data_IF_153577311929
#
_entry.id   IF_153577311929
#
_cell.length_a   1.000
_cell.length_b   1.000
_cell.length_c   1.000
_cell.angle_alpha   90.00
_cell.angle_beta   90.00
_cell.angle_gamma   90.00
#
_symmetry.space_group_name_H-M   'P 1'
#
loop_
_entity.id
_entity.type
_entity.pdbx_description
1 polymer ?
#
# COMPACT_ATOMS: atom_id res chain seq x y z
N UNK A 1 12.84 -7.69 27.23
CA UNK A 1 11.76 -7.18 26.05
C UNK A 1 12.28 -5.92 25.77
N UNK A 2 12.89 -5.18 24.72
CA UNK A 2 13.84 -4.25 24.12
C UNK A 2 13.17 -3.86 23.00
N UNK A 3 12.54 -2.83 23.34
CA UNK A 3 12.27 -1.55 22.23
C UNK A 3 11.63 -1.74 20.53
N UNK A 4 10.72 -1.46 20.37
CA UNK A 4 10.51 -0.87 19.07
C UNK A 4 10.51 0.12 18.77
N UNK A 5 10.39 1.26 17.41
CA UNK A 5 10.37 2.62 17.97
C UNK A 5 8.91 2.94 17.40
N UNK A 6 8.70 4.12 17.89
CA UNK A 6 7.10 4.80 17.46
C UNK A 6 7.40 5.56 16.41
N UNK A 7 6.63 5.72 14.94
CA UNK A 7 6.57 6.70 14.11
C UNK A 7 6.03 8.39 14.89
N UNK A 8 6.39 9.16 14.65
CA UNK A 8 5.94 10.51 14.63
C UNK A 8 4.69 10.89 14.30
N UNK A 9 3.19 11.27 14.95
CA UNK A 9 2.31 11.81 14.49
C UNK A 9 2.33 12.40 13.38
N UNK A 10 1.48 12.28 12.39
CA UNK A 10 1.05 13.22 11.07
C UNK A 10 1.10 14.82 11.37
N UNK A 11 0.42 14.58 12.81
CA UNK A 11 -0.04 16.04 13.15
C UNK A 11 1.17 16.79 13.98
N UNK A 12 2.72 16.02 13.98
CA UNK A 12 3.31 17.02 14.24
C UNK A 12 4.61 17.82 13.68
N UNK A 13 4.46 16.85 12.32
CA UNK A 13 4.99 17.64 11.28
C UNK A 13 4.64 18.90 10.44
N UNK A 14 2.79 19.03 10.95
CA UNK A 14 2.42 20.11 10.34
C UNK A 14 2.40 21.56 11.77
N UNK A 15 3.05 21.22 12.56
CA UNK A 15 3.21 22.37 13.43
C UNK A 15 4.46 23.01 13.30
N UNK A 16 5.56 22.62 12.37
CA UNK A 16 7.23 22.98 12.02
C UNK A 16 7.32 24.05 10.98
N UNK A 17 5.85 24.30 10.27
CA UNK A 17 6.39 25.07 8.92
C UNK A 17 6.17 26.31 9.18
N UNK A 18 5.78 27.10 9.81
CA UNK A 18 5.53 28.56 10.53
C UNK A 18 6.61 29.30 11.58
N UNK A 19 7.28 30.04 10.99
CA UNK A 19 7.49 31.02 11.86
C UNK A 19 9.32 31.07 12.08
N UNK A 20 10.29 31.57 11.15
CA UNK A 20 11.62 31.67 11.21
C UNK A 20 11.82 33.14 10.99
N UNK A 21 12.17 33.62 12.20
CA UNK A 21 12.51 35.25 11.92
C UNK A 21 13.97 35.49 11.90
N UNK A 22 13.78 36.52 11.42
CA UNK A 22 15.65 36.56 11.17
C UNK A 22 16.03 37.76 12.29
N UNK A 23 17.29 36.99 13.09
CA UNK A 23 17.93 37.63 14.29
C UNK A 23 18.48 38.68 13.33
N UNK A 24 18.97 39.68 13.45
CA UNK A 24 20.00 40.68 13.97
C UNK A 24 21.47 40.74 14.56
N UNK A 25 22.05 40.53 14.55
CA UNK A 25 23.76 40.81 15.32
C UNK A 25 24.21 41.98 15.55
N UNK A 26 24.88 42.77 16.34
CA UNK A 26 25.11 43.93 17.17
C UNK A 26 26.45 44.13 16.78
N UNK A 27 26.54 45.10 15.62
CA UNK A 27 27.85 46.53 15.39
C UNK A 27 27.45 47.11 15.00
N UNK A 28 27.64 48.29 15.80
CA UNK A 28 27.57 49.97 15.50
C UNK A 28 28.98 50.29 14.62
N UNK A 29 28.79 51.44 14.08
CA UNK A 29 29.08 52.55 15.29
C UNK A 29 28.75 54.36 14.86
N UNK A 30 28.18 54.88 15.57
CA UNK A 30 28.31 56.40 15.77
C UNK A 30 27.26 57.25 15.28
N UNK A 31 26.36 57.85 16.13
CA UNK A 31 25.57 59.07 15.54
C UNK A 31 26.63 60.66 15.51
N UNK A 32 26.04 61.25 15.28
CA UNK A 32 25.97 62.70 15.20
C UNK A 32 24.67 63.29 15.08
N UNK A 33 24.67 64.24 16.38
CA UNK A 33 24.05 65.41 16.67
C UNK A 33 22.67 65.71 16.59
N UNK A 34 21.78 65.60 17.14
CA UNK A 34 20.35 66.52 17.53
C UNK A 34 20.49 67.61 18.19
N UNK A 35 20.08 68.58 17.55
CA UNK A 35 19.95 69.91 18.41
C UNK A 35 18.25 70.04 19.42
N UNK A 36 18.68 70.64 20.88
CA UNK A 36 17.29 70.49 22.00
C UNK A 36 15.83 70.83 21.63
N UNK A 37 15.20 69.73 22.62
CA UNK A 37 14.17 70.31 22.67
C UNK A 37 13.76 71.24 23.68
N UNK A 38 11.90 71.72 23.41
CA UNK A 38 10.91 72.39 24.30
C UNK A 38 10.74 71.40 25.06
N UNK A 39 10.41 72.05 26.63
CA UNK A 39 9.89 71.10 27.67
C UNK A 39 8.44 70.65 27.42
N UNK A 40 8.32 69.36 28.23
CA UNK A 40 7.57 68.48 28.67
C UNK A 40 6.15 69.10 29.36
N UNK A 41 4.92 69.10 29.61
CA UNK A 41 3.83 69.23 30.26
C UNK A 41 3.62 67.78 30.90
N UNK A 42 3.42 67.95 32.50
CA UNK A 42 4.06 66.96 33.92
C UNK A 42 2.92 65.56 33.84
N UNK A 43 3.59 64.36 33.39
CA UNK A 43 2.91 63.15 34.17
C UNK A 43 2.15 62.63 35.49
N UNK A 44 0.87 62.51 35.71
CA UNK A 44 0.12 62.10 36.36
C UNK A 44 0.13 60.49 36.44
N UNK A 45 0.54 60.17 36.90
CA UNK A 45 0.74 58.24 37.40
C UNK A 45 -1.02 58.08 38.28
N UNK A 46 -1.40 57.36 37.84
CA UNK A 46 -2.53 56.73 38.47
C UNK A 46 -1.69 55.40 38.31
N UNK A 47 -2.12 54.80 40.01
CA UNK A 47 -1.85 53.63 40.77
C UNK A 47 -2.88 52.68 40.02
N UNK A 48 -2.56 51.69 39.61
CA UNK A 48 -4.05 50.45 39.56
C UNK A 48 -3.18 49.45 40.69
N UNK A 49 -4.26 49.22 41.68
CA UNK A 49 -3.68 48.19 42.35
C UNK A 49 -4.04 46.95 42.00
N UNK A 50 -3.95 45.51 42.39
CA UNK A 50 -3.81 44.48 41.54
C UNK A 50 -4.97 44.21 41.42
N UNK A 51 -5.00 43.33 40.07
CA UNK A 51 -6.24 42.25 39.57
C UNK A 51 -6.14 41.19 40.13
N UNK A 52 -7.07 40.60 41.50
CA UNK A 52 -7.05 39.64 41.79
C UNK A 52 -8.75 38.87 41.05
N UNK A 53 -8.50 37.51 40.35
CA UNK A 53 -9.46 36.76 39.59
C UNK A 53 -10.76 37.14 40.48
N UNK A 54 -10.92 37.41 41.47
CA UNK A 54 -12.16 37.15 42.20
C UNK A 54 -13.22 38.73 41.32
N UNK A 55 -12.26 39.45 41.14
CA UNK A 55 -12.91 40.90 40.85
C UNK A 55 -12.74 40.88 39.22
N UNK A 56 -12.33 39.51 38.33
CA UNK A 56 -13.04 39.87 36.80
C UNK A 56 -14.53 38.39 36.95
N UNK A 57 -14.48 37.76 38.06
CA UNK A 57 -15.33 37.10 37.79
C UNK A 57 -16.69 37.74 38.86
N UNK A 58 -16.52 38.45 40.04
CA UNK A 58 -17.33 39.70 40.13
C UNK A 58 -18.34 40.55 39.19
N UNK A 59 -17.33 40.67 38.43
CA UNK A 59 -17.85 41.88 37.01
C UNK A 59 -18.69 41.17 35.88
N UNK A 60 -18.73 40.00 36.12
CA UNK A 60 -19.46 38.24 35.61
C UNK A 60 -20.84 38.61 36.20
N UNK A 61 -21.00 38.49 37.29
CA UNK A 61 -22.24 38.13 38.20
C UNK A 61 -23.13 39.16 39.27
N UNK A 62 -22.39 40.38 39.13
CA UNK A 62 -23.24 41.25 39.77
C UNK A 62 -23.66 42.09 38.37
N UNK A 63 -25.25 42.43 38.93
CA UNK A 63 -26.51 43.46 37.85
C UNK A 63 -25.97 44.58 38.28
N UNK A 64 -25.70 45.72 37.64
CA UNK A 64 -25.62 46.87 37.14
C UNK A 64 -26.52 47.53 37.93
N UNK A 65 -26.83 47.11 38.78
CA UNK A 65 -28.43 48.06 39.13
C UNK A 65 -28.13 49.81 39.64
N UNK A 66 -28.62 50.24 38.65
CA UNK A 66 -28.22 51.75 38.82
C UNK A 66 -28.81 52.63 37.77
N UNK A 67 -30.37 52.84 37.76
CA UNK A 67 -31.40 54.14 36.98
C UNK A 67 -30.67 54.60 35.63
N UNK A 68 -31.42 54.09 35.03
CA UNK A 68 -31.53 55.33 33.40
C UNK A 68 -32.61 54.53 32.65
N UNK A 69 -33.38 55.12 32.32
CA UNK A 69 -35.08 54.51 31.61
C UNK A 69 -34.91 54.51 29.86
N UNK A 70 -35.41 53.35 29.60
CA UNK A 70 -35.69 52.55 28.89
C UNK A 70 -35.67 53.05 26.95
N UNK A 71 -35.26 51.66 26.78
CA UNK A 71 -35.48 51.74 25.02
C UNK A 71 -34.71 51.42 24.01
N UNK A 72 -34.09 50.07 23.70
CA UNK A 72 -34.41 49.44 22.55
C UNK A 72 -33.72 48.90 21.46
N UNK A 73 -32.09 48.79 21.51
CA UNK A 73 -31.20 48.36 20.82
C UNK A 73 -30.27 47.43 21.34
N UNK A 74 -30.82 46.42 22.41
CA UNK A 74 -29.41 45.56 22.90
C UNK A 74 -29.98 44.22 23.37
N UNK A 75 -31.30 43.81 22.95
CA UNK A 75 -32.31 42.84 23.06
C UNK A 75 -31.67 42.10 21.56
N UNK A 76 -31.76 42.69 20.42
CA UNK A 76 -31.91 41.98 18.96
C UNK A 76 -30.11 41.27 18.76
N UNK A 77 -28.97 41.89 19.20
CA UNK A 77 -27.75 40.83 19.36
C UNK A 77 -27.73 39.95 20.61
N UNK A 78 -28.58 39.68 21.62
CA UNK A 78 -28.22 38.93 22.14
C UNK A 78 -29.56 37.66 21.65
N UNK A 79 -30.74 38.25 21.11
CA UNK A 79 -31.67 37.01 20.70
C UNK A 79 -30.79 36.56 19.27
N UNK A 80 -29.64 37.23 18.71
CA UNK A 80 -29.22 36.78 17.60
C UNK A 80 -28.43 35.95 17.93
N UNK A 81 -27.67 35.91 18.88
CA UNK A 81 -26.73 35.32 19.69
C UNK A 81 -27.13 34.12 20.05
N UNK A 82 -28.90 33.95 20.42
CA UNK A 82 -28.96 33.19 21.24
C UNK A 82 -29.91 31.93 20.14
N UNK A 83 -30.03 32.49 19.12
CA UNK A 83 -30.10 32.16 17.91
C UNK A 83 -29.69 31.15 16.61
N UNK A 84 -28.01 32.27 17.02
CA UNK A 84 -27.08 31.59 16.51
C UNK A 84 -26.58 30.04 17.45
N UNK A 85 -26.87 30.23 19.10
CA UNK A 85 -25.96 29.28 19.47
C UNK A 85 -27.00 28.08 19.92
N UNK A 86 -28.39 28.31 19.54
CA UNK A 86 -29.45 27.35 19.31
C UNK A 86 -29.49 26.43 17.77
N UNK A 87 -29.63 27.30 16.95
CA UNK A 87 -28.67 26.66 15.16
C UNK A 87 -27.82 25.75 15.81
N UNK A 88 -26.38 26.39 16.11
CA UNK A 88 -25.43 24.96 16.93
C UNK A 88 -25.34 24.21 17.19
N UNK A 89 -26.42 24.30 18.29
CA UNK A 89 -26.67 22.77 19.25
C UNK A 89 -27.99 22.11 18.24
N UNK A 90 -28.91 22.72 17.62
CA UNK A 90 -29.01 21.72 17.13
C UNK A 90 -28.85 21.32 15.59
N UNK A 91 -27.57 21.73 15.23
CA UNK A 91 -27.06 21.32 14.22
C UNK A 91 -26.08 20.70 14.35
N UNK A 92 -25.51 20.54 15.92
CA UNK A 92 -24.68 19.55 16.38
C UNK A 92 -25.04 17.91 16.83
N UNK A 93 -26.60 18.76 17.10
CA UNK A 93 -27.43 17.17 17.68
C UNK A 93 -27.88 16.78 16.42
N UNK A 94 -28.52 17.16 15.54
CA UNK A 94 -28.29 16.35 13.85
C UNK A 94 -27.39 15.20 13.49
N UNK A 95 -26.18 16.13 13.62
CA UNK A 95 -24.92 15.69 13.17
C UNK A 95 -24.93 14.26 14.17
N UNK A 96 -24.92 14.57 15.58
CA UNK A 96 -24.11 13.44 16.01
C UNK A 96 -25.80 12.50 16.36
N UNK A 97 -26.76 12.59 15.66
CA UNK A 97 -28.29 11.78 15.41
C UNK A 97 -28.15 11.04 14.31
N UNK A 98 -27.60 11.56 12.73
CA UNK A 98 -27.91 11.31 11.84
C UNK A 98 -26.38 10.16 11.12
N UNK A 99 -25.15 10.88 11.72
CA UNK A 99 -23.76 10.68 11.10
C UNK A 99 -23.46 10.78 9.69
N UNK A 100 -24.01 11.59 9.30
CA UNK A 100 -23.78 12.14 8.29
C UNK A 100 -22.59 11.50 6.95
N UNK A 101 -21.39 11.55 7.87
CA UNK A 101 -20.09 11.24 7.36
C UNK A 101 -20.60 9.46 7.08
N UNK A 102 -20.85 8.48 7.87
CA UNK A 102 -20.86 7.00 8.23
C UNK A 102 -22.74 6.97 6.75
N UNK A 103 -23.14 7.90 6.87
CA UNK A 103 -24.37 7.62 5.56
C UNK A 103 -23.83 7.60 4.18
N UNK A 104 -22.43 8.89 4.31
CA UNK A 104 -21.98 9.59 2.91
C UNK A 104 -20.91 8.12 2.37
N UNK A 105 -20.42 8.17 3.37
CA UNK A 105 -19.15 6.70 3.49
C UNK A 105 -19.87 5.68 2.85
N UNK A 106 -20.94 5.05 3.54
CA UNK A 106 -21.81 3.91 3.21
C UNK A 106 -22.21 4.12 1.49
N UNK A 107 -23.03 5.47 1.08
CA UNK A 107 -23.28 5.34 -0.04
C UNK A 107 -21.95 5.27 -1.52
N UNK A 108 -21.04 6.12 -0.81
CA UNK A 108 -19.59 5.82 -1.82
C UNK A 108 -19.17 4.44 -1.78
N UNK A 109 -18.64 3.73 -0.80
CA UNK A 109 -18.42 2.50 -0.62
C UNK A 109 -19.45 1.61 -0.99
N UNK A 110 -20.29 1.71 -1.56
CA UNK A 110 -21.44 0.85 -2.31
C UNK A 110 -20.70 -0.02 -3.29
N UNK A 111 -20.66 -0.99 -3.45
CA UNK A 111 -20.62 -1.59 -4.60
C UNK A 111 -21.66 -1.90 -5.84
N UNK A 112 -21.62 -0.59 -6.80
CA UNK A 112 -22.94 -0.64 -7.80
C UNK A 112 -22.28 -0.40 -8.91
N UNK A 113 -23.13 -0.27 -10.23
CA UNK A 113 -22.65 -0.21 -11.46
C UNK A 113 -23.10 1.47 -11.56
N UNK A 114 -21.54 1.64 -12.23
CA UNK A 114 -21.18 2.80 -12.29
C UNK A 114 -20.78 4.10 -10.71
N UNK A 115 -20.63 3.52 -10.24
CA UNK A 115 -19.74 3.55 -8.88
C UNK A 115 -18.63 4.17 -9.11
N UNK A 116 -18.02 4.96 -8.32
CA UNK A 116 -16.52 5.40 -8.40
C UNK A 116 -15.82 4.26 -7.96
N UNK A 117 -16.11 3.98 -6.90
CA UNK A 117 -15.56 2.54 -5.90
C UNK A 117 -15.48 1.05 -6.74
N UNK A 118 -16.12 1.15 -7.39
CA UNK A 118 -16.77 -0.39 -8.17
C UNK A 118 -15.62 -0.32 -9.25
N UNK A 119 -15.42 1.07 -10.18
CA UNK A 119 -14.86 1.18 -11.27
C UNK A 119 -13.46 1.05 -11.25
N UNK A 120 -12.76 1.62 -10.06
CA UNK A 120 -11.28 1.25 -9.53
C UNK A 120 -11.11 0.03 -9.24
N UNK A 121 -12.08 -0.83 -8.12
CA UNK A 121 -11.72 -1.91 -8.08
C UNK A 121 -11.87 -2.88 -9.25
N UNK A 122 -13.26 -2.59 -10.58
CA UNK A 122 -13.22 -3.14 -11.95
C UNK A 122 -11.87 -3.43 -12.23
N UNK A 123 -11.02 -2.08 -12.82
CA UNK A 123 -9.87 -1.88 -13.12
C UNK A 123 -9.02 -0.88 -12.52
N UNK A 124 -8.01 -0.96 -11.43
CA UNK A 124 -7.59 -0.18 -10.85
C UNK A 124 -6.67 0.42 -11.68
N UNK A 125 -6.16 1.82 -11.59
CA UNK A 125 -5.53 2.75 -12.34
C UNK A 125 -3.92 2.53 -11.86
N UNK A 126 -3.36 1.79 -11.48
CA UNK A 126 -2.52 1.46 -10.64
C UNK A 126 -0.90 0.70 -11.44
N UNK A 127 -0.16 1.26 -11.58
CA UNK A 127 1.11 0.34 -12.24
C UNK A 127 1.83 -0.70 -11.33
N UNK A 128 1.36 -1.91 -11.63
CA UNK A 128 1.93 -3.02 -10.62
C UNK A 128 3.34 -3.46 -11.36
N UNK A 129 3.90 -3.74 -11.16
CA UNK A 129 5.42 -4.21 -11.29
C UNK A 129 5.91 -5.98 -10.52
N UNK A 130 6.05 -6.43 -11.04
CA UNK A 130 6.51 -8.18 -10.80
C UNK A 130 8.12 -7.90 -11.10
N UNK A 131 9.13 -8.34 -10.26
CA UNK A 131 10.41 -8.10 -10.37
C UNK A 131 10.53 -9.21 -10.12
N UNK A 132 11.53 -10.22 -10.72
CA UNK A 132 12.17 -11.47 -10.76
C UNK A 132 13.61 -11.70 -10.55
N UNK A 133 13.93 -12.00 -9.39
CA UNK A 133 15.45 -12.90 -9.57
C UNK A 133 15.50 -14.08 -9.44
N UNK A 134 16.25 -14.49 -10.44
CA UNK A 134 16.85 -16.35 -10.78
C UNK A 134 18.07 -16.56 -9.99
N UNK A 135 18.16 -17.51 -9.60
CA UNK A 135 19.89 -18.12 -9.12
C UNK A 135 20.64 -19.07 -10.06
N UNK A 136 21.21 -18.68 -10.76
CA UNK A 136 22.17 -19.17 -11.91
C UNK A 136 23.08 -19.87 -11.41
N UNK A 137 23.04 -21.49 -11.35
CA UNK A 137 24.01 -22.42 -10.81
C UNK A 137 25.52 -22.29 -11.30
N UNK A 138 26.70 -21.81 -11.38
CA UNK A 138 27.75 -21.35 -11.61
C UNK A 138 28.76 -22.77 -11.77
N UNK A 139 28.38 -24.09 -11.21
CA UNK A 139 29.52 -24.87 -11.09
C UNK A 139 28.36 -26.17 -11.00
N UNK A 140 27.39 -26.78 -12.32
CA UNK A 140 26.76 -27.48 -12.11
C UNK A 140 27.70 -29.17 -12.12
N UNK A 141 28.34 -28.89 -12.61
CA UNK A 141 29.36 -30.46 -13.30
C UNK A 141 29.90 -30.69 -11.96
N UNK A 142 30.68 -29.63 -10.83
CA UNK A 142 31.33 -29.84 -9.89
C UNK A 142 30.28 -30.32 -8.56
N UNK A 143 29.23 -29.78 -8.96
CA UNK A 143 27.98 -30.51 -7.59
C UNK A 143 27.68 -31.35 -8.00
N UNK A 144 27.02 -32.04 -9.26
CA UNK A 144 26.43 -33.16 -9.33
C UNK A 144 27.79 -34.54 -9.69
N UNK A 145 29.22 -33.92 -9.72
CA UNK A 145 29.89 -35.60 -9.42
C UNK A 145 30.45 -35.31 -8.24
N UNK A 146 29.82 -34.42 -6.96
CA UNK A 146 29.85 -34.44 -5.38
C UNK A 146 31.09 -34.08 -5.22
N UNK A 147 31.90 -32.99 -6.13
CA UNK A 147 32.92 -32.46 -5.96
C UNK A 147 33.25 -31.53 -5.09
N UNK A 148 32.29 -30.50 -4.87
CA UNK A 148 31.81 -28.92 -4.32
C UNK A 148 30.94 -28.92 -3.82
N UNK A 149 30.56 -27.98 -3.25
CA UNK A 149 29.06 -27.68 -2.21
C UNK A 149 28.13 -26.58 -3.99
N UNK A 150 27.03 -26.76 -4.10
CA UNK A 150 26.71 -25.31 -5.06
C UNK A 150 26.76 -23.95 -4.94
N UNK A 151 27.20 -23.51 -6.07
CA UNK A 151 27.66 -22.19 -5.56
C UNK A 151 26.21 -21.55 -6.89
N UNK A 152 25.27 -20.42 -6.62
CA UNK A 152 24.68 -19.74 -7.17
C UNK A 152 24.83 -18.33 -7.40
N UNK A 153 24.60 -17.97 -8.02
CA UNK A 153 25.03 -16.27 -8.61
C UNK A 153 23.28 -15.90 -9.27
N UNK A 154 22.80 -14.18 -8.22
CA UNK A 154 21.80 -14.21 -8.43
C UNK A 154 21.81 -13.29 -9.67
N UNK A 155 20.33 -13.65 -10.36
CA UNK A 155 20.78 -12.97 -12.01
C UNK A 155 18.93 -12.24 -12.36
N UNK A 156 19.00 -11.15 -12.30
CA UNK A 156 18.10 -10.18 -12.67
C UNK A 156 18.41 -8.93 -12.26
N UNK A 157 17.35 -7.79 -12.52
CA UNK A 157 15.45 -8.79 -11.90
C UNK A 157 14.97 -8.53 -13.63
N UNK A 158 13.94 -9.38 -13.70
CA UNK A 158 13.04 -9.59 -14.84
C UNK A 158 11.96 -9.32 -14.46
N UNK A 159 11.33 -7.75 -15.15
CA UNK A 159 10.66 -6.84 -14.89
C UNK A 159 9.44 -7.38 -15.56
N UNK A 160 8.26 -7.32 -15.10
CA UNK A 160 6.64 -7.83 -16.03
C UNK A 160 6.06 -6.30 -15.23
N UNK A 161 4.78 -6.08 -16.19
CA UNK A 161 3.80 -5.23 -15.41
C UNK A 161 2.82 -6.21 -15.39
N UNK A 162 2.20 -6.51 -13.96
CA UNK A 162 0.70 -6.83 -13.59
C UNK A 162 -0.51 -5.95 -13.70
N UNK A 163 -0.96 -6.33 -14.54
CA UNK A 163 -2.44 -5.64 -15.29
C UNK A 163 -3.75 -6.23 -14.22
N UNK A 164 -4.70 -5.48 -13.55
CA UNK A 164 -5.21 -6.22 -12.81
C UNK A 164 -6.58 -6.02 -13.03
N UNK A 165 -7.59 -6.42 -13.33
CA UNK A 165 -8.79 -6.63 -14.16
C UNK A 165 -9.79 -7.71 -13.36
N UNK A 166 -11.03 -7.08 -13.32
CA UNK A 166 -12.26 -8.26 -13.06
C UNK A 166 -12.93 -8.26 -14.22
N UNK A 167 -12.64 -9.49 -14.78
CA UNK A 167 -14.03 -9.92 -15.68
C UNK A 167 -15.44 -10.08 -15.64
N UNK A 168 -16.04 -10.08 -16.20
CA UNK A 168 -17.64 -11.08 -16.15
C UNK A 168 -18.48 -10.51 -15.19
N UNK A 169 -18.12 -9.30 -14.55
CA UNK A 169 -18.89 -8.78 -13.15
C UNK A 169 -20.51 -9.04 -13.42
N UNK A 170 -21.00 -10.16 -12.39
CA UNK A 170 -22.39 -9.87 -12.08
C UNK A 170 -22.95 -9.45 -11.01
N UNK A 171 -24.02 -8.86 -10.80
CA UNK A 171 -24.63 -7.93 -9.55
C UNK A 171 -25.73 -9.07 -8.90
N UNK A 172 -25.50 -9.79 -8.01
CA UNK A 172 -26.90 -11.54 -7.84
C UNK A 172 -27.73 -10.96 -7.37
N UNK A 173 -28.96 -11.25 -6.96
CA UNK A 173 -30.22 -10.65 -6.49
C UNK A 173 -30.04 -10.83 -4.83
N UNK A 174 -28.87 -11.34 -4.45
CA UNK A 174 -28.92 -11.97 -2.43
C UNK A 174 -27.46 -10.71 -2.05
N UNK A 175 -27.06 -9.81 -3.15
CA UNK A 175 -26.76 -8.66 -2.41
C UNK A 175 -24.90 -9.14 -2.80
N UNK A 176 -24.50 -10.41 -3.27
CA UNK A 176 -23.35 -10.42 -3.80
C UNK A 176 -23.21 -10.13 -5.61
N UNK A 177 -21.52 -10.17 -5.35
CA UNK A 177 -21.10 -10.12 -6.84
C UNK A 177 -20.26 -10.89 -7.29
N UNK A 178 -20.14 -11.64 -8.34
CA UNK A 178 -19.34 -13.09 -8.92
C UNK A 178 -18.89 -12.17 -10.39
N UNK A 179 -17.08 -12.30 -10.27
CA UNK A 179 -16.12 -11.91 -11.16
C UNK A 179 -15.14 -13.14 -11.45
N UNK A 180 -14.53 -13.20 -12.46
CA UNK A 180 -13.73 -13.46 -12.82
C UNK A 180 -12.13 -12.66 -12.89
N UNK A 181 -11.40 -12.78 -11.81
CA UNK A 181 -10.34 -11.71 -12.08
C UNK A 181 -9.29 -12.21 -12.71
N UNK A 182 -8.53 -11.21 -13.08
CA UNK A 182 -7.62 -11.55 -14.90
C UNK A 182 -6.03 -10.47 -13.88
N UNK A 183 -4.67 -11.68 -14.05
CA UNK A 183 -3.71 -11.09 -14.16
C UNK A 183 -2.25 -11.49 -14.83
N UNK A 184 -2.86 -10.80 -16.22
CA UNK A 184 -1.65 -10.82 -17.17
C UNK A 184 -0.62 -10.33 -17.19
N UNK A 185 0.37 -10.46 -16.95
CA UNK A 185 2.10 -10.32 -16.94
C UNK A 185 2.27 -9.78 -18.67
N UNK A 186 2.89 -8.56 -18.87
CA UNK A 186 3.39 -8.13 -19.82
C UNK A 186 5.09 -7.60 -18.90
N UNK A 187 5.97 -8.10 -20.02
CA UNK A 187 7.25 -7.57 -20.11
C UNK A 187 7.73 -6.11 -20.55
N UNK A 188 8.36 -5.44 -19.57
CA UNK A 188 8.97 -4.62 -19.52
C UNK A 188 10.33 -4.15 -19.41
N UNK A 189 11.01 -4.43 -20.87
CA UNK A 189 12.73 -4.73 -20.35
C UNK A 189 13.07 -3.04 -20.12
N UNK A 190 12.74 -1.91 -19.91
CA UNK A 190 13.49 -0.92 -19.22
C UNK A 190 13.82 -0.70 -18.60
N UNK A 191 12.61 -1.89 -17.37
CA UNK A 191 13.02 -2.12 -15.92
C UNK A 191 13.45 -3.58 -15.78
N UNK A 192 14.02 -3.81 -16.88
CA UNK A 192 14.82 -5.53 -16.39
C UNK A 192 16.44 -5.02 -16.42
N UNK A 193 16.71 -3.90 -16.34
CA UNK A 193 18.43 -3.68 -16.37
C UNK A 193 18.97 -4.34 -17.17
N UNK A 194 18.81 -4.49 -18.61
CA UNK A 194 19.45 -5.04 -19.88
C UNK A 194 18.83 -6.61 -19.96
N UNK A 195 18.45 -7.20 -19.03
CA UNK A 195 18.24 -8.55 -19.05
C UNK A 195 17.26 -8.59 -20.15
N UNK A 196 16.98 -9.83 -20.68
CA UNK A 196 16.12 -10.51 -21.84
C UNK A 196 15.30 -11.93 -20.86
N UNK A 197 14.16 -11.95 -21.69
CA UNK A 197 13.41 -13.59 -21.13
C UNK A 197 14.15 -14.43 -21.59
N UNK A 198 14.76 -14.52 -22.75
CA UNK A 198 15.98 -15.36 -23.34
C UNK A 198 17.18 -15.54 -22.63
N UNK A 199 17.62 -15.36 -21.68
CA UNK A 199 18.58 -15.82 -21.01
C UNK A 199 19.21 -16.28 -20.79
N UNK A 200 19.42 -17.39 -21.05
CA UNK A 200 20.16 -18.64 -20.70
C UNK A 200 21.06 -18.71 -19.14
N UNK A 201 19.93 -19.68 -18.40
CA UNK A 201 20.51 -19.81 -16.88
C UNK A 201 20.51 -21.35 -16.61
N UNK A 202 21.28 -21.92 -16.04
CA UNK A 202 21.57 -23.35 -15.48
C UNK A 202 20.65 -23.26 -14.32
N UNK A 203 19.24 -24.30 -13.99
CA UNK A 203 18.15 -23.97 -13.44
C UNK A 203 17.85 -25.51 -12.41
N UNK A 204 17.11 -25.46 -11.58
CA UNK A 204 16.65 -26.71 -11.17
C UNK A 204 15.75 -27.17 -11.95
N UNK A 205 15.38 -28.55 -12.68
CA UNK A 205 14.75 -29.19 -12.80
C UNK A 205 13.68 -29.64 -12.33
N UNK A 206 12.84 -28.28 -12.02
CA UNK A 206 11.39 -28.20 -11.15
C UNK A 206 10.54 -29.87 -11.04
N UNK A 207 10.40 -30.43 -12.79
CA UNK A 207 9.50 -31.34 -12.73
C UNK A 207 10.07 -32.77 -12.23
N UNK A 208 11.66 -32.91 -12.44
CA UNK A 208 12.19 -34.26 -12.17
C UNK A 208 12.18 -34.07 -10.88
N UNK A 209 12.69 -32.74 -9.96
CA UNK A 209 12.72 -33.00 -8.52
C UNK A 209 11.46 -33.15 -7.69
N UNK A 210 10.02 -32.94 -8.61
CA UNK A 210 8.74 -32.86 -8.42
C UNK A 210 8.62 -34.56 -8.16
N UNK A 211 8.53 -34.95 -8.98
CA UNK A 211 8.11 -36.17 -9.34
C UNK A 211 8.87 -36.99 -8.21
N UNK A 212 10.10 -37.18 -8.61
CA UNK A 212 10.72 -37.95 -7.83
C UNK A 212 10.84 -37.58 -5.88
N UNK A 213 10.47 -36.56 -5.36
CA UNK A 213 10.32 -35.92 -4.30
C UNK A 213 8.58 -36.86 -3.73
N UNK A 214 7.90 -37.15 -4.80
CA UNK A 214 6.46 -37.67 -4.84
C UNK A 214 7.16 -39.30 -4.83
N UNK A 215 7.52 -39.80 -5.58
CA UNK A 215 8.03 -41.03 -5.70
C UNK A 215 8.60 -41.55 -4.81
N UNK A 216 9.38 -40.54 -3.67
CA UNK A 216 9.78 -41.37 -2.61
C UNK A 216 9.69 -42.25 -1.79
N UNK A 217 8.60 -42.25 -1.44
CA UNK A 217 7.93 -43.02 -0.58
C UNK A 217 6.73 -43.90 -1.49
N UNK A 218 7.01 -44.34 -2.77
CA UNK A 218 6.10 -45.30 -3.40
C UNK A 218 6.72 -46.73 -3.54
N UNK A 219 6.12 -47.97 -3.78
CA UNK A 219 6.32 -49.13 -3.93
C UNK A 219 7.58 -49.17 -5.08
N UNK A 220 8.44 -50.28 -4.38
CA UNK A 220 9.74 -50.19 -4.89
C UNK A 220 9.89 -51.05 -7.03
N UNK A 221 8.46 -51.24 -7.17
CA UNK A 221 7.94 -51.28 -8.31
C UNK A 221 7.80 -50.05 -9.09
N UNK A 222 7.30 -49.01 -8.30
CA UNK A 222 7.47 -47.87 -8.40
C UNK A 222 8.28 -46.84 -9.07
N UNK A 223 9.13 -47.18 -8.02
CA UNK A 223 10.62 -46.30 -7.88
C UNK A 223 11.07 -46.77 -9.62
N UNK A 224 11.40 -47.97 -9.58
CA UNK A 224 12.12 -48.44 -10.16
C UNK A 224 11.82 -48.11 -11.71
N UNK A 225 10.63 -48.15 -12.27
CA UNK A 225 9.95 -47.78 -13.10
C UNK A 225 9.98 -46.11 -13.16
N UNK A 226 10.09 -45.24 -12.34
CA UNK A 226 10.92 -43.81 -12.53
C UNK A 226 12.07 -43.70 -12.70
N UNK A 227 13.21 -44.60 -11.96
CA UNK A 227 14.05 -44.48 -12.35
C UNK A 227 14.84 -44.79 -13.69
N UNK A 228 14.12 -45.66 -14.34
CA UNK A 228 14.12 -45.94 -16.10
C UNK A 228 13.97 -45.19 -16.94
N UNK A 229 12.79 -44.47 -16.19
CA UNK A 229 12.19 -43.06 -17.42
C UNK A 229 13.26 -42.49 -17.20
N UNK A 230 13.40 -42.16 -15.85
CA UNK A 230 14.66 -40.79 -16.01
C UNK A 230 15.93 -40.93 -16.35
N UNK A 231 16.31 -42.19 -16.68
CA UNK A 231 18.11 -42.73 -17.32
C UNK A 231 17.57 -42.80 -18.58
N UNK A 232 16.48 -42.82 -19.34
CA UNK A 232 16.05 -43.25 -21.09
C UNK A 232 15.34 -41.77 -21.07
N UNK A 233 15.36 -41.02 -20.80
CA UNK A 233 14.90 -39.47 -21.33
C UNK A 233 16.40 -38.10 -20.92
N UNK A 234 17.37 -39.01 -20.12
CA UNK A 234 18.53 -38.41 -19.89
C UNK A 234 18.42 -37.36 -18.62
N UNK A 235 17.16 -37.10 -18.37
CA UNK A 235 16.78 -35.87 -17.43
C UNK A 235 17.78 -36.07 -15.91
N UNK A 236 18.35 -34.40 -16.25
CA UNK A 236 19.23 -33.96 -15.14
C UNK A 236 18.53 -33.51 -14.42
N UNK A 237 19.00 -33.18 -12.85
CA UNK A 237 18.57 -32.04 -11.88
C UNK A 237 18.69 -30.68 -11.94
N UNK A 238 19.56 -30.51 -12.46
CA UNK A 238 20.07 -29.09 -12.85
C UNK A 238 20.66 -28.99 -14.67
N UNK A 239 19.22 -28.00 -15.56
CA UNK A 239 19.34 -28.20 -16.88
C UNK A 239 19.26 -26.73 -17.29
N UNK A 240 19.54 -26.27 -17.86
CA UNK A 240 20.13 -25.18 -18.91
C UNK A 240 18.77 -24.97 -19.65
N UNK A 241 18.51 -23.31 -19.18
CA UNK A 241 16.87 -23.41 -19.86
C UNK A 241 16.83 -21.49 -20.05
N UNK A 242 16.16 -21.21 -20.45
CA UNK A 242 15.92 -19.37 -20.73
C UNK A 242 14.95 -18.71 -19.17
N UNK A 243 15.11 -18.08 -18.63
CA UNK A 243 14.73 -17.48 -18.12
C UNK A 243 12.86 -17.10 -18.04
N UNK A 244 12.38 -17.31 -19.07
CA UNK A 244 11.25 -17.08 -19.25
C UNK A 244 10.52 -18.26 -19.04
N UNK A 245 11.13 -19.59 -19.95
CA UNK A 245 11.21 -21.39 -19.81
C UNK A 245 10.81 -21.81 -18.30
N UNK A 246 11.98 -20.95 -17.55
CA UNK A 246 11.59 -21.53 -16.04
C UNK A 246 10.31 -20.85 -15.46
N UNK A 247 10.23 -19.40 -15.91
CA UNK A 247 8.80 -18.56 -14.68
C UNK A 247 7.23 -18.96 -15.64
N UNK A 248 7.61 -19.40 -16.68
CA UNK A 248 6.19 -19.40 -17.42
C UNK A 248 6.02 -20.59 -18.40
N UNK A 249 7.14 -21.35 -18.00
CA UNK A 249 6.97 -22.88 -18.10
C UNK A 249 7.06 -23.73 -19.23
N UNK A 250 8.16 -24.92 -19.15
CA UNK A 250 8.65 -25.51 -19.93
C UNK A 250 8.01 -26.53 -20.70
N UNK A 251 7.90 -27.53 -21.91
CA UNK A 251 7.49 -28.55 -21.81
C UNK A 251 8.77 -29.71 -21.84
N UNK A 252 8.58 -30.57 -20.72
CA UNK A 252 9.12 -31.28 -20.13
C UNK A 252 8.98 -33.36 -20.50
N UNK A 253 9.40 -34.03 -21.63
CA UNK A 253 9.10 -35.51 -21.62
C UNK A 253 8.81 -36.12 -20.82
N UNK A 254 9.34 -35.80 -19.46
CA UNK A 254 8.75 -35.76 -18.10
C UNK A 254 7.57 -36.09 -17.29
N UNK A 255 7.17 -35.17 -17.91
CA UNK A 255 5.88 -34.24 -18.12
C UNK A 255 4.71 -34.50 -18.48
N UNK A 256 4.94 -34.98 -19.91
CA UNK A 256 4.13 -35.32 -21.18
C UNK A 256 3.93 -37.10 -20.43
N UNK A 257 4.65 -37.74 -20.67
CA UNK A 257 4.64 -38.96 -20.03
C UNK A 257 4.39 -39.32 -18.64
N UNK A 258 4.27 -38.71 -17.47
CA UNK A 258 3.91 -38.66 -16.19
C UNK A 258 2.48 -38.22 -16.15
N UNK A 259 2.38 -37.36 -17.35
CA UNK A 259 0.40 -37.52 -17.48
C UNK A 259 -0.37 -38.58 -17.83
N UNK A 260 0.54 -38.96 -19.12
CA UNK A 260 -0.19 -40.71 -19.50
C UNK A 260 0.05 -41.85 -19.00
N UNK A 261 1.26 -41.90 -17.61
CA UNK A 261 1.12 -42.62 -17.16
C UNK A 261 0.13 -42.60 -15.87
N UNK A 262 -0.07 -41.65 -14.91
CA UNK A 262 -0.43 -41.26 -13.93
C UNK A 262 -1.53 -39.67 -13.81
N UNK A 263 -2.68 -40.05 -14.73
CA UNK A 263 -3.23 -38.87 -14.64
C UNK A 263 -4.01 -38.69 -13.57
N UNK A 264 -4.12 -39.19 -12.69
CA UNK A 264 -4.87 -39.08 -11.32
C UNK A 264 -4.09 -38.05 -10.65
N UNK A 265 -2.63 -37.72 -10.71
CA UNK A 265 -1.83 -37.23 -10.24
C UNK A 265 -0.88 -35.56 -10.72
N UNK A 266 -0.63 -35.78 -11.88
CA UNK A 266 -0.13 -34.79 -13.06
C UNK A 266 -1.15 -34.90 -13.87
N UNK A 267 -1.91 -33.61 -14.00
CA UNK A 267 -3.35 -33.11 -15.25
C UNK A 267 -2.68 -31.69 -15.77
N UNK A 268 -1.09 -31.49 -16.26
CA UNK A 268 -0.17 -30.66 -16.15
C UNK A 268 0.23 -30.84 -17.50
N UNK A 269 0.15 -29.97 -18.42
CA UNK A 269 1.55 -30.31 -19.82
C UNK A 269 2.47 -29.48 -19.89
N UNK A 270 2.72 -28.41 -18.58
CA UNK A 270 3.83 -27.38 -19.12
C UNK A 270 3.74 -27.34 -17.30
N UNK A 271 5.18 -26.85 -17.25
CA UNK A 271 5.33 -26.40 -15.09
C UNK A 271 6.23 -25.07 -14.97
N UNK A 272 5.81 -24.02 -15.11
CA UNK A 272 6.50 -22.44 -15.08
C UNK A 272 6.04 -22.51 -13.65
N UNK A 273 7.45 -22.00 -12.61
CA UNK A 273 6.67 -20.66 -11.69
C UNK A 273 5.63 -20.10 -10.88
N UNK A 274 5.03 -19.39 -12.23
CA UNK A 274 4.43 -18.26 -11.86
C UNK A 274 3.38 -18.19 -13.69
N UNK A 275 3.30 -19.75 -14.17
CA UNK A 275 2.26 -19.78 -15.23
C UNK A 275 1.00 -19.77 -14.62
N UNK A 276 0.77 -20.26 -13.27
CA UNK A 276 -0.31 -19.99 -12.97
C UNK A 276 -0.81 -19.40 -12.24
N UNK A 277 -0.45 -18.14 -12.31
CA UNK A 277 -0.54 -16.53 -11.53
C UNK A 277 -1.37 -16.23 -12.59
N UNK A 278 -0.74 -16.17 -14.00
CA UNK A 278 -1.39 -15.56 -15.22
C UNK A 278 -2.49 -15.99 -16.10
N UNK A 279 -2.55 -17.62 -15.56
CA UNK A 279 -3.74 -18.57 -16.35
C UNK A 279 -4.38 -18.52 -15.60
N UNK A 280 -4.76 -18.41 -14.57
CA UNK A 280 -6.60 -18.44 -13.55
C UNK A 280 -7.62 -17.68 -14.11
N UNK A 281 -7.36 -16.79 -15.57
CA UNK A 281 -8.81 -16.60 -16.03
C UNK A 281 -8.91 -17.24 -17.48
N UNK A 282 -8.29 -18.20 -18.04
CA UNK A 282 -8.15 -18.26 -19.43
C UNK A 282 -8.37 -20.19 -19.06
N UNK A 283 -8.56 -20.68 -18.05
CA UNK A 283 -8.61 -22.39 -17.73
C UNK A 283 -10.58 -22.29 -17.60
N UNK A 284 -11.16 -21.16 -16.90
CA UNK A 284 -12.24 -21.17 -16.59
C UNK A 284 -13.32 -21.07 -18.03
N UNK A 285 -12.98 -21.31 -19.24
CA UNK A 285 -13.00 -21.09 -20.82
C UNK A 285 -13.28 -22.51 -21.66
N UNK A 286 -12.47 -23.25 -20.80
CA UNK A 286 -12.47 -24.83 -21.30
C UNK A 286 -13.43 -26.39 -20.01
N UNK A 287 -13.81 -25.42 -19.72
CA UNK A 287 -15.15 -26.18 -19.20
C UNK A 287 -16.44 -26.19 -19.54
#
# INVERSE_FOLDING_TARGET
MKDLPQFPSFWGWISQQHMRVPTSDPSGPKEPRQPRAPRAPRVTVSNYGPTTVQGVIDRFYTPADEYGDKSGRRPRCVLILLMVGLLGISTGTIMLLTDPYNTLFQWKATFAEGGEMFGLWEKPQIELYLRVWLWNVTNREEFLAGREKLRVQEVGPYTYRELFTHENVKFNENGTMTSTPTHPLVWVPEKSEGRSENDTLILPNIALLSITNVMADASLFTRMGVNILVRQTESQPLVEMTAREFMFGYESPLVTLGNKFMPSWIMFDKLGLIDRVSLSAAASRRM
#
